data_IF_303541576936
#
_entry.id   IF_303541576936
#
_cell.length_a   1.000
_cell.length_b   1.000
_cell.length_c   1.000
_cell.angle_alpha   90.00
_cell.angle_beta   90.00
_cell.angle_gamma   90.00
#
_symmetry.space_group_name_H-M   'P 1'
#
loop_
_entity.id
_entity.type
_entity.pdbx_description
1 polymer ?
#
# COMPACT_ATOMS: atom_id res chain seq x y z
N UNK A 1 -3.97 -89.46 4.68
CA UNK A 1 -4.53 -88.55 3.34
C UNK A 1 -4.22 -88.98 2.43
N UNK A 2 -4.85 -89.34 1.37
CA UNK A 2 -4.52 -89.84 0.49
C UNK A 2 -3.89 -89.45 -0.82
N UNK A 3 -3.14 -89.66 -1.69
CA UNK A 3 -2.06 -88.56 -2.49
C UNK A 3 -3.45 -87.39 -3.29
N UNK A 4 -4.27 -87.97 -3.47
CA UNK A 4 -5.25 -86.73 -4.19
C UNK A 4 -5.62 -85.79 -3.14
N UNK A 5 -5.94 -85.99 -1.86
CA UNK A 5 -6.10 -84.99 -1.05
C UNK A 5 -4.86 -83.96 -0.70
N UNK A 6 -3.78 -84.77 -0.71
CA UNK A 6 -2.36 -83.66 -0.55
C UNK A 6 -2.28 -82.56 -1.70
N UNK A 7 -3.03 -83.26 -2.73
CA UNK A 7 -2.74 -82.55 -4.08
C UNK A 7 -3.51 -81.16 -4.03
N UNK A 8 -4.93 -81.54 -3.93
CA UNK A 8 -6.45 -80.54 -3.44
C UNK A 8 -5.73 -79.46 -2.85
N UNK A 9 -5.46 -79.61 -1.82
CA UNK A 9 -5.24 -78.61 -0.24
C UNK A 9 -3.58 -77.94 -0.93
N UNK A 10 -3.02 -78.43 -1.86
CA UNK A 10 -1.87 -77.71 -2.01
C UNK A 10 -2.40 -76.78 -3.07
N UNK A 11 -3.20 -76.81 -4.41
CA UNK A 11 -3.82 -76.50 -4.78
C UNK A 11 -4.85 -74.88 -4.46
N UNK A 12 -5.54 -75.72 -3.48
CA UNK A 12 -6.44 -74.60 -2.14
C UNK A 12 -5.33 -73.46 -1.76
N UNK A 13 -4.47 -73.95 -1.26
CA UNK A 13 -3.60 -72.93 -0.82
C UNK A 13 -2.50 -72.32 -1.73
N UNK A 14 -1.95 -72.51 -3.14
CA UNK A 14 -1.90 -71.61 -4.22
C UNK A 14 -2.62 -70.84 -4.69
N UNK A 15 -4.20 -71.06 -4.63
CA UNK A 15 -4.89 -69.91 -5.16
C UNK A 15 -5.58 -69.22 -4.00
N UNK A 16 -5.28 -69.82 -3.08
CA UNK A 16 -5.63 -68.51 -1.85
C UNK A 16 -5.11 -67.93 -1.73
N UNK A 17 -3.53 -67.72 -1.86
CA UNK A 17 -1.98 -67.44 -1.65
C UNK A 17 -2.07 -66.14 -2.89
N UNK A 18 -2.52 -66.75 -3.80
CA UNK A 18 -2.77 -66.09 -4.97
C UNK A 18 -3.59 -64.92 -5.12
N UNK A 19 -5.21 -65.04 -4.61
CA UNK A 19 -6.28 -64.10 -4.06
C UNK A 19 -5.74 -63.06 -2.94
N UNK A 20 -4.96 -63.76 -2.09
CA UNK A 20 -4.47 -62.68 -0.98
C UNK A 20 -3.75 -61.46 -1.70
N UNK A 21 -2.31 -61.91 -2.57
CA UNK A 21 -1.60 -61.50 -2.76
C UNK A 21 -2.21 -60.08 -3.96
N UNK A 22 -3.26 -60.87 -4.46
CA UNK A 22 -4.18 -59.54 -5.68
C UNK A 22 -4.79 -58.94 -4.54
N UNK A 23 -6.19 -59.52 -3.59
CA UNK A 23 -6.15 -58.54 -2.53
C UNK A 23 -5.04 -57.82 -1.65
N UNK A 24 -4.20 -57.73 -1.36
CA UNK A 24 -3.60 -56.73 -0.90
C UNK A 24 -2.80 -55.84 -1.70
N UNK A 25 -2.45 -56.50 -2.73
CA UNK A 25 -2.15 -54.96 -4.30
C UNK A 25 -2.93 -54.20 -4.11
N UNK A 26 -4.41 -54.60 -4.79
CA UNK A 26 -5.61 -54.16 -4.60
C UNK A 26 -5.61 -53.00 -3.79
N UNK A 27 -5.53 -53.64 -2.55
CA UNK A 27 -5.87 -52.39 -1.14
C UNK A 27 -4.90 -50.97 -1.08
N UNK A 28 -3.75 -51.90 -1.62
CA UNK A 28 -2.20 -50.92 -1.33
C UNK A 28 -2.47 -50.04 -2.49
N UNK A 29 -2.43 -50.43 -3.72
CA UNK A 29 -2.90 -49.37 -4.70
C UNK A 29 -4.03 -48.50 -4.50
N UNK A 30 -5.05 -48.94 -4.26
CA UNK A 30 -6.70 -48.25 -3.63
C UNK A 30 -6.14 -47.08 -3.01
N UNK A 31 -5.54 -47.44 -1.46
CA UNK A 31 -5.01 -46.08 -0.25
C UNK A 31 -4.07 -45.58 -0.65
N UNK A 32 -3.20 -45.77 -1.32
CA UNK A 32 -2.03 -44.86 -1.90
C UNK A 32 -2.60 -43.95 -3.02
N UNK A 33 -3.77 -44.32 -3.68
CA UNK A 33 -4.11 -43.30 -4.71
C UNK A 33 -5.39 -42.45 -3.87
N UNK A 34 -6.08 -42.75 -2.73
CA UNK A 34 -6.56 -41.84 -1.96
C UNK A 34 -6.28 -41.04 -1.11
N UNK A 35 -4.73 -41.15 -1.00
CA UNK A 35 -4.39 -40.56 -0.34
C UNK A 35 -3.37 -39.51 -0.99
N UNK A 36 -2.70 -40.02 -2.22
CA UNK A 36 -2.36 -38.97 -3.11
C UNK A 36 -3.60 -37.87 -4.03
N UNK A 37 -5.02 -38.32 -3.92
CA UNK A 37 -6.21 -37.39 -3.72
C UNK A 37 -5.86 -36.48 -3.29
N UNK A 38 -6.01 -36.89 -1.90
CA UNK A 38 -6.61 -35.87 -0.66
C UNK A 38 -5.13 -34.92 -0.56
N UNK A 39 -3.96 -35.32 -0.49
CA UNK A 39 -2.63 -34.24 -0.80
C UNK A 39 -3.35 -33.54 -1.34
N UNK A 40 -3.40 -34.02 -2.76
CA UNK A 40 -3.28 -32.69 -4.09
C UNK A 40 -4.44 -31.98 -3.98
N UNK A 41 -5.78 -32.32 -3.73
CA UNK A 41 -6.53 -31.85 -2.78
C UNK A 41 -6.29 -30.97 -1.94
N UNK A 42 -5.71 -31.08 -0.98
CA UNK A 42 -5.23 -29.95 0.17
C UNK A 42 -4.62 -28.92 -0.57
N UNK A 43 -3.28 -29.43 -1.18
CA UNK A 43 -2.22 -28.64 -2.10
C UNK A 43 -2.66 -27.77 -2.94
N UNK A 44 -3.69 -28.07 -3.80
CA UNK A 44 -4.41 -27.16 -4.85
C UNK A 44 -4.76 -26.05 -3.94
N UNK A 45 -6.01 -26.59 -3.30
CA UNK A 45 -6.75 -25.86 -2.10
C UNK A 45 -5.98 -24.78 -1.31
N UNK A 46 -5.03 -25.16 -0.68
CA UNK A 46 -3.94 -24.60 -0.22
C UNK A 46 -3.31 -23.31 -1.07
N UNK A 47 -2.75 -23.51 -2.32
CA UNK A 47 -2.46 -22.48 -3.11
C UNK A 47 -3.47 -21.80 -3.68
N UNK A 48 -4.62 -22.01 -3.42
CA UNK A 48 -5.71 -21.35 -3.80
C UNK A 48 -6.05 -20.08 -3.70
N UNK A 49 -6.44 -20.92 -1.55
CA UNK A 49 -6.25 -20.05 -1.02
C UNK A 49 -5.50 -18.96 0.11
N UNK A 50 -4.03 -19.27 -0.79
CA UNK A 50 -2.62 -18.45 -0.52
C UNK A 50 -3.20 -17.28 -1.86
N UNK A 51 -3.16 -17.86 -2.40
CA UNK A 51 -3.39 -16.99 -4.47
C UNK A 51 -4.22 -15.86 -3.65
N UNK A 52 -5.53 -15.99 -3.08
CA UNK A 52 -6.93 -15.54 -3.40
C UNK A 52 -6.67 -14.27 -1.69
N UNK A 53 -5.66 -14.52 -1.05
CA UNK A 53 -5.21 -13.92 0.31
C UNK A 53 -4.56 -12.70 -0.53
N UNK A 54 -3.49 -13.39 -0.95
CA UNK A 54 -2.84 -12.01 -1.50
C UNK A 54 -3.21 -11.01 -2.47
N UNK A 55 -3.88 -11.52 -3.27
CA UNK A 55 -4.60 -10.22 -4.25
C UNK A 55 -5.40 -9.49 -2.95
N UNK A 56 -6.17 -9.97 -1.94
CA UNK A 56 -6.95 -9.25 -1.23
C UNK A 56 -6.52 -8.06 -0.91
N UNK A 57 -4.98 -8.96 -0.09
CA UNK A 57 -3.83 -7.79 0.68
C UNK A 57 -3.67 -6.80 -0.08
N UNK A 58 -3.41 -7.03 -1.33
CA UNK A 58 -2.47 -6.19 -2.77
C UNK A 58 -3.81 -5.23 -2.92
N UNK A 59 -5.34 -5.45 -2.93
CA UNK A 59 -6.72 -4.76 -3.12
C UNK A 59 -6.12 -3.77 -1.71
N UNK A 60 -5.99 -4.25 -0.87
CA UNK A 60 -6.56 -3.27 0.10
C UNK A 60 -4.99 -2.02 0.45
N UNK A 61 -4.25 -2.54 -0.26
CA UNK A 61 -2.62 -1.69 -0.21
C UNK A 61 -2.52 -0.70 -1.30
N UNK A 62 -3.75 -1.29 -2.15
CA UNK A 62 -4.32 -0.59 -3.64
C UNK A 62 -4.82 0.44 -2.99
N UNK A 63 -5.66 0.50 -2.57
CA UNK A 63 -7.02 1.39 -2.11
C UNK A 63 -6.49 2.37 -1.08
N UNK A 64 -5.65 1.75 -0.13
CA UNK A 64 -4.68 2.63 0.75
C UNK A 64 -3.16 3.76 0.51
N UNK A 65 -2.88 3.23 -1.16
CA UNK A 65 -1.97 3.72 -1.37
C UNK A 65 -2.04 5.21 -1.27
N UNK A 66 -2.79 5.74 -2.28
CA UNK A 66 -3.05 7.38 -2.37
C UNK A 66 -3.11 8.02 -0.96
N UNK A 67 -3.88 7.65 -0.08
CA UNK A 67 -3.82 8.05 1.36
C UNK A 67 -2.25 8.04 2.12
N UNK A 68 -2.01 6.88 1.68
CA UNK A 68 -0.17 6.66 2.55
C UNK A 68 1.16 7.87 1.46
N UNK A 69 0.20 8.30 0.62
CA UNK A 69 1.17 9.44 -0.67
C UNK A 69 0.27 10.58 -0.27
N UNK A 70 -0.60 10.70 -0.02
CA UNK A 70 -1.58 12.34 0.03
C UNK A 70 -2.15 11.95 0.70
N UNK A 71 -2.22 12.78 1.82
CA UNK A 71 -3.45 12.70 3.39
C UNK A 71 -4.22 14.07 2.72
N UNK A 72 -5.20 14.74 1.90
CA UNK A 72 -6.17 15.84 1.64
C UNK A 72 -6.80 16.37 2.67
N UNK A 73 -7.54 15.22 3.27
CA UNK A 73 -8.75 15.67 4.23
C UNK A 73 -8.41 15.59 5.99
N UNK A 74 -6.82 15.55 5.76
CA UNK A 74 -6.28 16.32 7.56
C UNK A 74 -5.13 17.30 7.36
N UNK A 75 -5.78 17.82 8.19
CA UNK A 75 -6.69 18.12 9.25
C UNK A 75 -8.25 18.73 8.77
N UNK A 76 -9.43 18.00 9.12
CA UNK A 76 -10.43 18.35 7.92
C UNK A 76 -11.21 19.09 7.71
N UNK A 77 -10.31 20.39 8.03
CA UNK A 77 -10.55 21.66 7.24
C UNK A 77 -9.79 22.29 6.35
N UNK A 78 -8.77 21.32 5.99
CA UNK A 78 -7.71 21.34 5.21
C UNK A 78 -8.59 22.00 3.53
N UNK A 79 -9.49 21.53 3.26
CA UNK A 79 -9.79 21.80 2.14
C UNK A 79 -11.01 22.85 1.77
N UNK A 80 -11.41 23.44 3.46
CA UNK A 80 -12.56 24.40 3.36
C UNK A 80 -12.14 25.85 3.44
N UNK A 81 -11.21 25.61 4.86
CA UNK A 81 -10.78 26.63 5.56
C UNK A 81 -9.10 27.00 4.69
N UNK A 82 -8.99 28.01 4.14
CA UNK A 82 -7.56 28.60 3.70
C UNK A 82 -7.63 30.02 3.73
N UNK A 83 -6.94 30.03 5.42
CA UNK A 83 -6.73 31.28 6.02
C UNK A 83 -5.54 32.36 5.21
N UNK A 84 -5.74 33.73 4.40
CA UNK A 84 -5.03 33.99 3.60
C UNK A 84 -3.39 34.91 4.51
N UNK A 85 -2.47 35.10 4.33
CA UNK A 85 -1.45 35.69 4.99
C UNK A 85 -1.34 37.51 5.39
N UNK A 86 -2.95 37.99 4.99
CA UNK A 86 -3.09 38.76 5.19
C UNK A 86 -3.73 38.81 6.59
N UNK A 87 -4.31 38.15 6.97
CA UNK A 87 -5.21 37.93 8.03
C UNK A 87 -3.86 38.21 9.47
N UNK A 88 -2.76 37.99 9.13
CA UNK A 88 -1.96 37.65 10.33
C UNK A 88 -0.76 38.84 10.22
N UNK A 89 -1.32 40.00 9.16
CA UNK A 89 -0.72 41.35 8.76
C UNK A 89 0.40 41.35 7.96
N UNK A 90 0.74 39.89 7.24
CA UNK A 90 1.46 39.36 6.51
C UNK A 90 1.65 40.15 4.92
N UNK A 91 2.90 40.90 4.34
CA UNK A 91 2.83 41.25 3.65
C UNK A 91 3.08 40.73 2.62
N UNK A 92 2.12 39.56 2.35
CA UNK A 92 2.42 38.74 0.56
C UNK A 92 1.97 39.25 -0.25
N UNK A 93 2.53 38.16 -1.66
CA UNK A 93 1.86 38.67 -3.23
C UNK A 93 1.87 36.95 -3.63
N UNK A 94 1.02 36.97 -4.77
CA UNK A 94 0.94 35.98 -5.44
C UNK A 94 1.76 35.73 -7.00
N UNK A 95 1.66 34.60 -6.59
CA UNK A 95 2.98 34.29 -7.62
C UNK A 95 2.38 33.33 -8.63
N UNK A 96 2.76 32.90 -10.05
CA UNK A 96 2.73 31.88 -10.37
C UNK A 96 3.85 31.68 -11.22
N UNK A 97 4.63 30.73 -10.93
CA UNK A 97 5.53 29.63 -11.10
C UNK A 97 5.54 28.97 -11.94
N UNK A 98 6.72 28.46 -13.23
CA UNK A 98 6.54 27.29 -14.20
C UNK A 98 7.54 26.52 -14.14
N UNK A 99 7.58 25.13 -14.15
CA UNK A 99 8.39 24.33 -13.73
C UNK A 99 8.93 24.13 -15.20
N UNK A 100 10.08 23.51 -15.59
CA UNK A 100 10.59 22.68 -16.70
C UNK A 100 10.04 22.12 -17.41
N UNK A 101 9.22 21.76 -17.14
CA UNK A 101 7.86 20.49 -17.72
C UNK A 101 6.67 21.12 -18.17
N UNK A 102 6.63 22.79 -18.13
CA UNK A 102 5.51 23.68 -18.15
C UNK A 102 4.63 23.52 -17.25
N UNK A 103 4.79 23.03 -15.93
CA UNK A 103 3.79 22.75 -14.83
C UNK A 103 3.63 23.79 -14.28
N UNK A 104 2.20 24.22 -14.11
CA UNK A 104 2.18 25.94 -13.19
C UNK A 104 1.80 25.47 -12.25
N UNK A 105 2.77 26.22 -11.36
CA UNK A 105 2.85 26.43 -9.67
C UNK A 105 2.44 27.66 -8.99
N UNK A 106 1.33 27.63 -8.30
CA UNK A 106 1.02 28.25 -7.33
C UNK A 106 2.08 28.51 -6.37
N UNK A 107 2.83 30.27 -6.14
CA UNK A 107 3.43 30.22 -5.08
C UNK A 107 2.96 31.71 -3.90
N UNK A 108 3.02 31.80 -2.84
CA UNK A 108 2.98 32.83 -1.72
C UNK A 108 4.03 33.34 -1.27
N UNK A 109 4.61 34.82 -2.02
CA UNK A 109 5.57 34.98 -1.36
C UNK A 109 5.72 36.94 -0.63
N UNK A 110 6.54 36.13 0.88
CA UNK A 110 6.01 37.13 1.90
C UNK A 110 7.63 37.37 2.14
N UNK A 111 7.58 39.35 1.39
CA UNK A 111 8.96 40.18 1.90
C UNK A 111 9.00 40.31 3.01
N UNK A 112 10.05 40.81 3.33
CA UNK A 112 10.37 41.45 4.22
C UNK A 112 9.85 43.40 4.19
N UNK A 113 10.52 44.33 5.09
CA UNK A 113 9.91 45.68 4.56
C UNK A 113 10.86 46.15 3.22
N UNK A 114 10.28 47.29 2.86
CA UNK A 114 10.93 47.39 1.43
C UNK A 114 12.52 48.04 1.52
N UNK A 115 13.25 48.25 2.51
CA UNK A 115 14.49 48.67 2.80
C UNK A 115 15.14 46.88 2.96
N UNK A 116 14.80 45.99 3.85
CA UNK A 116 15.63 44.94 3.91
C UNK A 116 15.30 44.03 2.83
N UNK A 117 14.45 43.88 1.91
CA UNK A 117 13.90 42.91 1.09
C UNK A 117 15.14 42.17 0.17
N UNK A 118 16.27 42.99 -0.60
CA UNK A 118 17.30 42.31 -0.61
C UNK A 118 18.38 42.09 -0.09
N UNK A 119 18.39 42.19 1.35
CA UNK A 119 19.79 41.95 2.45
C UNK A 119 18.86 40.69 2.79
N UNK A 120 17.77 40.51 3.21
CA UNK A 120 17.26 39.41 3.51
C UNK A 120 17.17 38.02 3.03
N UNK A 121 17.89 37.19 3.88
CA UNK A 121 17.98 35.63 2.67
C UNK A 121 16.30 35.09 2.55
N UNK A 122 16.30 34.42 1.13
CA UNK A 122 15.07 34.14 1.32
C UNK A 122 14.90 32.40 1.50
N UNK A 123 13.89 32.16 2.27
CA UNK A 123 13.67 30.51 2.72
C UNK A 123 12.65 29.97 1.59
N UNK A 124 12.62 29.24 0.73
CA UNK A 124 12.13 28.25 0.42
C UNK A 124 11.16 27.45 1.05
N UNK A 125 9.98 27.74 1.32
CA UNK A 125 8.79 26.85 1.92
C UNK A 125 8.07 25.78 1.24
N UNK A 126 8.65 24.29 1.16
CA UNK A 126 7.76 23.32 0.72
C UNK A 126 7.11 23.02 1.96
N UNK A 127 6.03 22.60 2.19
CA UNK A 127 4.93 22.14 2.88
C UNK A 127 4.43 20.93 2.36
N UNK A 128 4.55 20.52 3.23
CA UNK A 128 3.92 18.46 3.82
C UNK A 128 2.31 18.50 2.84
N UNK A 129 2.54 17.25 2.92
CA UNK A 129 1.07 16.60 1.29
C UNK A 129 -0.31 16.47 2.79
N UNK A 130 0.10 17.18 3.83
CA UNK A 130 -1.43 17.11 4.59
C UNK A 130 -1.59 18.55 4.75
N UNK A 131 -2.90 19.34 5.56
CA UNK A 131 -3.01 20.79 5.44
C UNK A 131 -2.75 21.51 4.12
N UNK A 132 -3.70 22.76 4.56
CA UNK A 132 -2.92 23.86 3.45
C UNK A 132 -2.36 25.11 4.17
N UNK A 133 -1.78 26.64 3.33
CA UNK A 133 -1.32 27.16 3.44
C UNK A 133 -1.68 27.58 4.56
N UNK A 134 -2.74 28.31 5.21
CA UNK A 134 -3.48 28.47 6.32
C UNK A 134 -2.63 28.26 7.52
N UNK A 135 -2.74 26.35 7.85
CA UNK A 135 -2.41 25.80 8.55
C UNK A 135 -0.77 25.95 8.74
N UNK A 136 0.07 26.55 7.70
CA UNK A 136 1.12 26.78 7.88
C UNK A 136 1.76 28.15 8.08
N UNK A 137 0.51 29.37 8.41
CA UNK A 137 0.57 30.74 8.68
C UNK A 137 1.79 30.58 9.88
N UNK A 138 1.44 30.50 10.90
CA UNK A 138 1.74 30.61 11.72
C UNK A 138 3.53 30.55 11.86
N UNK A 139 3.51 29.51 11.44
CA UNK A 139 5.26 29.16 11.20
C UNK A 139 5.73 30.21 9.87
N UNK A 140 5.19 30.37 9.30
CA UNK A 140 5.58 31.61 8.51
C UNK A 140 5.68 33.11 8.93
N UNK A 141 4.95 33.24 10.16
CA UNK A 141 4.61 34.12 11.19
C UNK A 141 5.36 34.33 11.91
N UNK A 142 6.22 33.43 12.63
CA UNK A 142 7.15 33.10 13.39
C UNK A 142 8.63 33.10 12.63
N UNK A 143 8.98 33.03 11.76
CA UNK A 143 9.97 32.81 10.71
C UNK A 143 9.81 34.15 10.25
N UNK A 144 9.51 35.03 9.58
CA UNK A 144 9.31 36.37 9.13
C UNK A 144 9.40 37.58 10.42
N UNK A 145 9.09 37.61 11.38
CA UNK A 145 9.27 38.18 13.03
C UNK A 145 10.52 38.04 13.61
N UNK A 146 10.99 36.35 13.30
CA UNK A 146 12.06 36.61 14.26
C UNK A 146 13.65 36.06 13.60
N UNK A 147 13.28 35.71 12.50
CA UNK A 147 14.53 35.23 11.36
C UNK A 147 14.61 36.36 10.36
N UNK A 148 13.90 37.73 10.35
CA UNK A 148 13.79 38.21 9.07
C UNK A 148 14.28 37.67 7.93
N UNK A 149 13.79 37.09 7.86
CA UNK A 149 13.50 36.19 6.05
C UNK A 149 12.40 36.59 5.18
N UNK A 150 12.92 36.75 3.78
CA UNK A 150 11.77 36.17 2.72
C UNK A 150 11.25 34.98 2.88
N UNK A 151 10.28 34.92 2.58
CA UNK A 151 9.34 33.45 2.50
C UNK A 151 8.87 33.05 0.94
N UNK A 152 9.09 32.27 0.64
CA UNK A 152 8.49 31.45 -0.94
C UNK A 152 8.06 30.98 -0.75
N UNK A 153 6.87 30.52 -0.51
CA UNK A 153 5.92 29.34 -0.13
C UNK A 153 4.97 28.94 -1.44
N UNK A 154 5.28 27.41 -1.46
CA UNK A 154 4.85 27.08 -2.62
C UNK A 154 3.81 25.95 -2.05
N UNK A 155 2.33 26.19 -2.86
CA UNK A 155 0.68 26.38 -2.64
C UNK A 155 0.60 24.92 -3.56
N UNK A 156 0.42 24.36 -2.50
CA UNK A 156 0.02 22.67 -3.89
C UNK A 156 -1.98 22.74 -3.85
N UNK A 157 -2.65 24.02 -2.95
CA UNK A 157 -4.13 24.27 -2.69
C UNK A 157 -4.83 25.00 -3.95
N UNK A 158 -5.48 24.55 -5.19
CA UNK A 158 -6.17 25.25 -5.77
C UNK A 158 -7.51 26.51 -5.32
N UNK A 159 -6.82 26.74 -3.96
CA UNK A 159 -8.02 27.86 -3.92
C UNK A 159 -7.35 28.94 -4.06
N UNK A 160 -7.84 29.99 -4.90
CA UNK A 160 -7.32 30.67 -4.91
C UNK A 160 -8.10 31.72 -4.06
N UNK A 161 -7.32 32.08 -3.25
CA UNK A 161 -7.83 33.13 -2.49
C UNK A 161 -8.06 34.81 -2.94
#
# INVERSE_FOLDING_TARGET
MTPKQKADFAVIKFVAGLVLIVMRKFWFTSAAVMLGIFVLFWLYGGCLALLLTLIAFSGIVYQISDQLVYWPNFPPDSRVLVQPPSSMGLPAENLYLYARDGTKLHAVFVKQASGAVKSAPTFIYFHGNAGNLGHRLSNVYEMYRWLHVNLLLLVSTVATA
#
